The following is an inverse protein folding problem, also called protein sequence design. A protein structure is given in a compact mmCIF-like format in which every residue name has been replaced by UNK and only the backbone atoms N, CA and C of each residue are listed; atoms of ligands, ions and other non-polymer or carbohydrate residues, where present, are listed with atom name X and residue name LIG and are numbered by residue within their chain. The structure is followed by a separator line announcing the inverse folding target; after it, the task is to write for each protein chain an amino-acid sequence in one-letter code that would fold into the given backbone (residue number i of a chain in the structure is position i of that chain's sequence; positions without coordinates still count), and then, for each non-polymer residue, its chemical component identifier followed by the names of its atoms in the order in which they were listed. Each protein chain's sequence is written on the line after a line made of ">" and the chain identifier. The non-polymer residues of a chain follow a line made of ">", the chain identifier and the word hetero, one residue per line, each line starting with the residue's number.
data_IF_978931081881
#
_entry.id   IF_978931081881
#
_cell.length_a   1.000
_cell.length_b   1.000
_cell.length_c   1.000
_cell.angle_alpha   90.00
_cell.angle_beta   90.00
_cell.angle_gamma   90.00
#
_symmetry.space_group_name_H-M   'P 1'
#
loop_
_entity.id
_entity.type
_entity.pdbx_description
1 polymer ?
#
# COMPACT_ATOMS: atom_id res chain seq x y z
N UNK A 1 -8.81 -21.75 -27.98
CA UNK A 1 -8.98 -20.25 -26.99
C UNK A 1 -9.96 -19.46 -26.86
N UNK A 2 -11.27 -19.75 -27.96
CA UNK A 2 -12.22 -19.28 -27.62
C UNK A 2 -13.17 -19.39 -26.25
N UNK A 3 -13.53 -20.55 -25.88
CA UNK A 3 -13.98 -20.62 -24.67
C UNK A 3 -13.52 -19.58 -22.95
N UNK A 4 -12.28 -20.31 -23.11
CA UNK A 4 -11.14 -19.40 -22.04
C UNK A 4 -11.37 -17.98 -22.13
N UNK A 5 -11.39 -17.26 -23.62
CA UNK A 5 -11.51 -15.87 -23.59
C UNK A 5 -12.94 -15.43 -23.48
N UNK A 6 -14.19 -15.82 -23.67
CA UNK A 6 -15.00 -15.62 -23.43
C UNK A 6 -15.22 -15.70 -22.10
N UNK A 7 -14.89 -16.70 -20.91
CA UNK A 7 -14.85 -17.05 -19.61
C UNK A 7 -14.08 -15.72 -19.13
N UNK A 8 -12.90 -15.34 -19.35
CA UNK A 8 -12.07 -14.37 -18.84
C UNK A 8 -12.88 -12.86 -19.29
N UNK A 9 -12.99 -12.42 -20.14
CA UNK A 9 -13.19 -11.23 -20.54
C UNK A 9 -14.77 -11.04 -20.67
N UNK A 10 -15.74 -11.56 -19.77
CA UNK A 10 -17.14 -11.00 -19.91
C UNK A 10 -17.67 -10.91 -21.02
N UNK A 11 -17.47 -11.41 -22.35
CA UNK A 11 -17.49 -10.75 -23.62
C UNK A 11 -18.40 -11.29 -24.70
N UNK A 12 -19.22 -11.63 -24.40
CA UNK A 12 -20.31 -12.70 -25.24
C UNK A 12 -21.04 -11.65 -25.84
N UNK A 13 -21.37 -11.56 -27.06
CA UNK A 13 -22.63 -10.49 -28.10
C UNK A 13 -23.84 -11.35 -28.07
N UNK A 14 -24.88 -10.85 -27.92
CA UNK A 14 -25.85 -11.10 -28.12
C UNK A 14 -26.13 -11.56 -29.84
N UNK A 15 -26.84 -13.23 -29.57
CA UNK A 15 -27.17 -13.36 -31.08
C UNK A 15 -28.21 -12.75 -31.84
N UNK A 16 -27.72 -12.24 -33.23
CA UNK A 16 -28.40 -11.15 -34.22
C UNK A 16 -29.90 -11.56 -34.27
N UNK A 17 -29.63 -13.54 -34.11
CA UNK A 17 -31.03 -13.85 -34.91
C UNK A 17 -31.77 -14.52 -33.96
N UNK A 18 -31.11 -14.33 -32.51
CA UNK A 18 -32.38 -14.98 -31.46
C UNK A 18 -32.67 -16.30 -31.43
N UNK A 19 -32.63 -17.13 -32.25
CA UNK A 19 -33.07 -18.27 -32.24
C UNK A 19 -31.52 -19.07 -32.07
N UNK A 20 -30.58 -18.94 -31.83
CA UNK A 20 -29.02 -19.98 -31.37
C UNK A 20 -28.81 -21.07 -32.96
N UNK A 21 -29.18 -20.71 -33.73
CA UNK A 21 -28.97 -21.44 -35.00
C UNK A 21 -28.09 -20.92 -36.33
N UNK A 22 -27.29 -19.99 -35.62
CA UNK A 22 -26.52 -19.13 -36.79
C UNK A 22 -25.31 -20.47 -37.25
N UNK A 23 -25.38 -20.49 -38.56
CA UNK A 23 -24.10 -20.95 -39.46
C UNK A 23 -22.95 -20.16 -39.29
N UNK A 24 -22.87 -18.85 -39.34
CA UNK A 24 -21.87 -17.74 -39.68
C UNK A 24 -21.44 -17.76 -38.38
N UNK A 25 -19.72 -17.09 -38.17
CA UNK A 25 -19.47 -16.42 -37.48
C UNK A 25 -19.90 -16.12 -35.94
N UNK A 26 -21.16 -16.71 -35.34
CA UNK A 26 -21.38 -16.45 -34.29
C UNK A 26 -21.10 -16.68 -32.64
N UNK A 27 -20.56 -15.56 -31.75
CA UNK A 27 -19.66 -15.42 -30.54
C UNK A 27 -20.83 -16.43 -29.74
N UNK A 28 -21.74 -16.75 -29.48
CA UNK A 28 -22.81 -16.44 -28.82
C UNK A 28 -23.32 -18.63 -29.43
N UNK A 29 -24.04 -18.54 -30.57
CA UNK A 29 -24.48 -19.60 -30.94
C UNK A 29 -22.64 -20.79 -30.91
N UNK A 30 -21.16 -20.24 -30.99
CA UNK A 30 -20.08 -21.10 -30.48
C UNK A 30 -19.64 -21.36 -29.45
N UNK A 31 -20.46 -20.54 -28.58
CA UNK A 31 -20.43 -20.50 -26.79
C UNK A 31 -21.07 -21.37 -26.47
N UNK A 32 -22.50 -21.55 -26.67
CA UNK A 32 -23.38 -23.02 -26.86
C UNK A 32 -22.87 -24.43 -27.43
N UNK A 33 -22.94 -23.92 -28.15
CA UNK A 33 -22.24 -25.34 -28.30
C UNK A 33 -20.93 -25.88 -27.85
N UNK A 34 -19.80 -25.15 -27.41
CA UNK A 34 -19.11 -25.89 -26.20
C UNK A 34 -19.81 -26.09 -25.19
N UNK A 35 -20.79 -25.30 -24.49
CA UNK A 35 -21.60 -26.22 -23.31
C UNK A 35 -22.01 -27.10 -23.81
N UNK A 36 -22.87 -27.44 -24.52
CA UNK A 36 -23.44 -28.53 -25.74
C UNK A 36 -22.35 -29.76 -25.30
N UNK A 37 -21.60 -29.46 -25.64
CA UNK A 37 -20.14 -30.32 -25.92
C UNK A 37 -19.81 -31.19 -24.54
N UNK A 38 -19.89 -30.26 -23.26
CA UNK A 38 -19.78 -31.03 -22.19
C UNK A 38 -18.50 -29.84 -21.19
N UNK A 39 -18.17 -28.68 -21.98
CA UNK A 39 -17.27 -27.64 -21.37
C UNK A 39 -17.72 -26.95 -20.14
N UNK A 40 -17.75 -27.01 -18.77
CA UNK A 40 -18.18 -26.23 -17.90
C UNK A 40 -17.76 -25.12 -17.55
N UNK A 41 -18.94 -24.21 -17.95
CA UNK A 41 -18.79 -23.13 -17.49
C UNK A 41 -19.11 -22.78 -16.01
N UNK A 42 -17.85 -22.51 -15.41
CA UNK A 42 -17.76 -21.24 -14.42
C UNK A 42 -17.25 -20.27 -14.71
N UNK A 43 -18.00 -19.37 -14.42
CA UNK A 43 -17.99 -17.78 -14.38
C UNK A 43 -16.70 -17.58 -13.95
N UNK A 44 -15.82 -17.15 -14.48
CA UNK A 44 -14.48 -16.39 -13.74
C UNK A 44 -14.69 -15.82 -12.89
N UNK A 45 -15.03 -15.67 -11.76
CA UNK A 45 -15.62 -14.65 -10.70
C UNK A 45 -13.99 -14.07 -10.89
N UNK A 46 -14.18 -12.63 -11.02
CA UNK A 46 -12.96 -11.54 -10.55
C UNK A 46 -12.51 -12.39 -9.21
N UNK A 47 -11.18 -12.63 -9.09
CA UNK A 47 -10.76 -13.56 -7.40
C UNK A 47 -10.98 -12.41 -6.23
N UNK A 48 -12.28 -11.38 -6.89
CA UNK A 48 -12.64 -10.59 -5.67
C UNK A 48 -13.95 -10.05 -6.12
N UNK A 49 -14.98 -10.84 -5.26
CA UNK A 49 -15.73 -10.25 -5.35
C UNK A 49 -16.11 -9.33 -4.09
N UNK A 50 -16.37 -7.71 -4.72
CA UNK A 50 -15.96 -6.35 -3.32
C UNK A 50 -17.21 -6.60 -2.78
N UNK A 51 -18.07 -7.10 -3.09
CA UNK A 51 -19.55 -7.19 -2.07
C UNK A 51 -19.62 -8.24 -0.83
N UNK A 52 -18.70 -9.07 -1.08
CA UNK A 52 -18.27 -10.07 0.28
C UNK A 52 -16.84 -10.08 1.08
N UNK A 53 -16.98 -8.72 2.24
CA UNK A 53 -16.14 -8.41 3.00
C UNK A 53 -15.25 -9.63 3.82
N UNK A 54 -15.90 -10.65 4.01
CA UNK A 54 -15.94 -11.67 4.63
C UNK A 54 -14.56 -12.63 3.90
N UNK A 55 -13.99 -12.39 2.63
CA UNK A 55 -13.41 -12.74 1.98
C UNK A 55 -12.12 -12.13 1.53
N UNK A 56 -12.34 -10.43 1.42
CA UNK A 56 -11.81 -9.84 0.94
C UNK A 56 -10.77 -8.79 1.94
N UNK A 57 -11.47 -8.40 3.37
CA UNK A 57 -10.86 -8.15 4.15
C UNK A 57 -9.34 -8.75 4.38
N UNK A 58 -9.34 -10.00 5.11
CA UNK A 58 -8.18 -10.40 5.36
C UNK A 58 -7.51 -10.69 3.96
N UNK A 59 -7.52 -10.74 2.88
CA UNK A 59 -6.64 -10.86 1.65
C UNK A 59 -6.12 -9.38 1.63
N UNK A 60 -6.94 -8.58 2.02
CA UNK A 60 -6.18 -6.62 1.88
C UNK A 60 -5.14 -6.47 2.90
N UNK A 61 -5.57 -6.85 4.45
CA UNK A 61 -5.05 -6.88 5.19
C UNK A 61 -3.92 -8.27 5.19
N UNK A 62 -3.26 -9.14 4.91
CA UNK A 62 -2.74 -10.03 4.42
C UNK A 62 -1.25 -9.24 3.54
N UNK A 63 -2.16 -8.30 2.63
CA UNK A 63 -1.19 -7.80 1.23
C UNK A 63 -1.10 -7.06 2.29
N UNK A 64 -1.28 -6.17 2.87
CA UNK A 64 -1.11 -4.44 3.98
C UNK A 64 0.15 -5.58 4.56
N UNK A 65 0.30 -6.23 5.22
CA UNK A 65 0.88 -7.30 6.21
C UNK A 65 2.09 -7.14 5.82
N UNK A 66 2.23 -7.90 4.63
CA UNK A 66 3.52 -8.12 3.26
C UNK A 66 4.03 -7.66 3.17
N UNK A 67 3.41 -6.19 2.46
CA UNK A 67 3.80 -4.83 1.83
C UNK A 67 4.81 -4.51 3.04
N UNK A 68 4.16 -4.40 4.56
CA UNK A 68 4.47 -3.58 5.39
C UNK A 68 5.99 -3.70 5.94
N UNK A 69 5.93 -5.60 5.86
CA UNK A 69 7.52 -6.40 6.30
C UNK A 69 8.02 -6.08 5.39
N UNK A 70 7.86 -5.79 4.30
CA UNK A 70 9.05 -5.36 2.82
C UNK A 70 9.45 -3.87 3.23
N UNK A 71 8.77 -3.17 3.45
CA UNK A 71 9.23 -1.73 4.00
C UNK A 71 9.85 -1.70 5.11
N UNK A 72 9.64 -2.54 6.28
CA UNK A 72 10.81 -2.27 7.24
C UNK A 72 11.77 -2.56 7.44
N UNK A 73 11.42 -4.24 6.43
CA UNK A 73 12.97 -5.22 6.10
C UNK A 73 14.10 -4.20 5.30
N UNK A 74 13.45 -2.95 4.27
CA UNK A 74 14.13 -2.22 3.55
C UNK A 74 14.47 -0.95 4.38
N UNK A 75 13.75 -0.53 5.29
CA UNK A 75 14.05 0.60 6.22
C UNK A 75 15.22 0.15 6.93
N UNK A 76 15.12 -0.83 7.46
CA UNK A 76 16.19 -1.01 8.30
C UNK A 76 17.67 -1.68 7.63
N UNK A 77 17.76 -2.09 6.52
CA UNK A 77 18.80 -2.77 5.93
C UNK A 77 18.92 -2.29 4.39
N UNK A 78 18.86 -1.53 4.15
CA UNK A 78 19.31 -0.76 2.90
C UNK A 78 18.96 1.29 2.85
N UNK A 79 19.60 1.58 2.06
CA UNK A 79 20.14 3.01 1.38
C UNK A 79 18.94 3.30 0.20
N UNK A 80 18.25 4.75 -0.04
CA UNK A 80 18.61 4.94 -1.45
C UNK A 80 19.08 6.26 -1.96
N UNK A 81 20.20 5.98 -3.19
CA UNK A 81 20.46 7.23 -3.88
C UNK A 81 19.74 7.57 -5.06
N UNK A 82 19.41 8.43 -4.56
CA UNK A 82 18.57 9.39 -5.32
C UNK A 82 18.19 10.57 -4.78
N UNK A 83 18.06 11.58 -5.63
CA UNK A 83 17.67 13.13 -5.19
C UNK A 83 15.82 13.49 -5.86
N UNK A 84 15.62 12.71 -6.72
CA UNK A 84 14.45 13.24 -7.66
C UNK A 84 13.12 13.32 -6.51
N UNK A 85 12.42 14.69 -6.99
CA UNK A 85 11.17 14.96 -6.05
C UNK A 85 9.33 13.98 -6.52
N UNK A 86 9.05 13.81 -5.52
CA UNK A 86 7.83 12.56 -5.54
C UNK A 86 7.48 12.80 -7.26
N UNK A 87 7.30 13.69 -7.55
CA UNK A 87 6.50 13.83 -9.27
C UNK A 87 7.89 13.06 -10.38
N UNK A 88 8.46 12.88 -10.13
CA UNK A 88 9.47 12.41 -10.72
C UNK A 88 9.90 11.00 -10.91
N UNK A 89 9.39 10.55 -9.22
CA UNK A 89 9.60 9.46 -8.39
C UNK A 89 9.54 8.22 -9.31
N UNK A 90 10.42 6.83 -9.94
CA UNK A 90 9.41 5.86 -10.48
C UNK A 90 8.39 5.19 -9.78
N UNK A 91 8.06 4.25 -10.75
CA UNK A 91 6.65 3.63 -10.00
C UNK A 91 7.30 2.51 -8.55
N UNK A 92 8.68 1.89 -8.91
CA UNK A 92 8.88 0.92 -7.79
C UNK A 92 10.57 1.48 -7.87
N UNK A 93 10.88 1.93 -6.61
CA UNK A 93 12.31 2.67 -6.27
C UNK A 93 13.24 1.36 -5.74
N UNK A 94 14.19 1.46 -6.10
CA UNK A 94 15.22 0.44 -6.14
C UNK A 94 16.74 0.38 -4.78
N UNK A 95 16.46 0.11 -3.42
CA UNK A 95 17.34 0.44 -2.96
C UNK A 95 18.57 -0.85 -2.69
N UNK A 96 19.50 0.03 -2.33
CA UNK A 96 20.86 -0.94 -1.90
C UNK A 96 21.13 -1.11 -1.10
N UNK A 97 21.57 -2.61 -0.41
CA UNK A 97 21.73 -3.24 1.02
C UNK A 97 23.08 -2.53 1.39
N UNK A 98 22.34 -1.65 2.96
CA UNK A 98 23.51 -1.62 3.70
C UNK A 98 24.76 -2.10 3.53
N UNK A 99 25.82 -1.43 3.48
CA UNK A 99 27.66 -2.07 4.04
C UNK A 99 27.00 -2.54 5.53
N UNK A 100 28.09 -3.57 6.20
CA UNK A 100 27.77 -3.72 7.48
C UNK A 100 27.99 -2.63 8.42
N UNK A 101 29.42 -2.00 8.25
CA UNK A 101 29.76 -0.46 8.82
C UNK A 101 29.07 0.62 8.46
N UNK A 102 28.21 0.96 7.58
CA UNK A 102 27.25 2.11 7.22
C UNK A 102 26.44 2.56 8.25
N UNK A 103 26.61 3.69 8.90
CA UNK A 103 25.57 4.23 9.57
C UNK A 103 25.10 5.50 8.76
N UNK A 104 23.86 5.80 8.97
CA UNK A 104 23.19 6.22 8.60
C UNK A 104 23.14 7.32 9.53
N UNK A 105 22.99 9.03 9.07
CA UNK A 105 22.80 9.75 10.02
C UNK A 105 21.42 10.50 9.95
N UNK A 106 20.96 11.31 11.11
CA UNK A 106 19.35 11.78 11.57
C UNK A 106 19.05 12.02 10.46
N UNK A 107 19.56 12.34 9.14
CA UNK A 107 19.08 13.12 7.80
C UNK A 107 18.77 11.63 6.85
N UNK A 108 19.59 11.39 6.65
CA UNK A 108 19.82 9.79 6.39
C UNK A 108 18.30 8.74 6.78
N UNK A 109 18.44 8.54 7.88
CA UNK A 109 17.33 8.21 8.40
C UNK A 109 15.80 8.49 8.42
N UNK A 110 15.48 9.79 8.20
CA UNK A 110 14.34 10.44 7.78
C UNK A 110 14.22 10.77 6.71
N UNK A 111 15.46 10.87 5.47
CA UNK A 111 14.89 10.42 4.04
C UNK A 111 14.77 9.17 3.72
N UNK A 112 15.56 7.65 4.14
CA UNK A 112 14.76 6.71 4.29
C UNK A 112 13.52 5.88 5.01
N UNK A 113 13.23 6.90 5.72
CA UNK A 113 11.43 6.64 6.09
C UNK A 113 10.55 7.11 5.80
N UNK A 114 11.20 8.37 4.64
CA UNK A 114 10.19 8.79 3.66
C UNK A 114 10.00 8.13 2.20
N UNK A 115 11.37 7.48 1.83
CA UNK A 115 11.40 6.87 0.59
C UNK A 115 10.55 5.43 0.51
N UNK A 116 11.44 4.67 2.13
CA UNK A 116 10.69 3.40 1.75
C UNK A 116 8.98 3.72 2.31
N UNK A 117 8.51 4.61 2.73
CA UNK A 117 7.03 5.32 2.67
C UNK A 117 6.37 5.24 2.04
N UNK A 118 6.84 5.87 0.43
CA UNK A 118 6.30 6.98 -0.56
C UNK A 118 6.86 5.08 -1.67
N UNK A 119 7.56 4.43 -1.63
CA UNK A 119 7.14 3.19 -1.90
C UNK A 119 6.34 1.98 -2.14
N UNK A 120 6.36 2.39 -0.43
CA UNK A 120 5.27 1.38 0.50
C UNK A 120 3.96 1.87 -0.06
N UNK A 121 3.23 3.06 -0.47
CA UNK A 121 2.60 3.68 -0.66
C UNK A 121 2.03 3.65 -2.23
N UNK A 122 3.11 3.73 -2.91
CA UNK A 122 2.71 4.04 -4.29
C UNK A 122 2.83 2.19 -4.96
N UNK A 123 2.65 1.19 -4.13
CA UNK A 123 2.13 -0.08 -4.41
C UNK A 123 0.71 -0.19 -4.31
N UNK A 124 0.35 0.43 -3.04
CA UNK A 124 -1.17 0.57 -2.76
C UNK A 124 -2.15 0.28 -4.38
N UNK A 125 -3.14 -0.83 -4.23
CA UNK A 125 -3.85 -1.08 -5.46
C UNK A 125 -4.54 -0.14 -6.32
N UNK A 126 -5.20 1.14 -5.40
CA UNK A 126 -6.26 2.42 -5.94
C UNK A 126 -5.51 3.40 -6.65
N UNK A 127 -3.99 3.32 -5.75
CA UNK A 127 -2.93 4.18 -6.43
C UNK A 127 -2.62 4.05 -7.55
N UNK A 128 -3.13 2.91 -8.38
CA UNK A 128 -2.41 2.40 -9.42
C UNK A 128 -3.21 3.14 -10.74
N UNK A 129 -4.64 3.22 -10.70
CA UNK A 129 -5.88 3.51 -11.12
C UNK A 129 -5.66 5.22 -11.03
N UNK A 130 -4.92 6.11 -9.93
CA UNK A 130 -4.56 7.15 -10.36
C UNK A 130 -3.69 7.44 -11.29
N UNK A 131 -4.01 9.08 -11.87
CA UNK A 131 -3.10 9.61 -12.33
C UNK A 131 -1.77 10.17 -11.43
N UNK A 132 -0.59 10.61 -12.23
CA UNK A 132 0.28 10.81 -11.72
C UNK A 132 0.28 12.39 -10.98
N UNK A 133 -0.46 13.59 -11.04
CA UNK A 133 -0.58 14.32 -9.96
C UNK A 133 -1.44 14.16 -9.06
N UNK A 134 -2.37 13.59 -9.48
CA UNK A 134 -3.31 12.84 -8.32
C UNK A 134 -2.01 11.66 -6.92
N UNK A 135 -1.31 11.14 -7.65
CA UNK A 135 -0.87 10.14 -6.99
C UNK A 135 0.20 11.27 -5.98
N UNK A 136 0.74 12.26 -6.66
CA UNK A 136 2.21 13.45 -6.13
C UNK A 136 1.27 13.96 -5.18
N UNK A 137 -0.02 14.56 -5.44
CA UNK A 137 -0.59 15.33 -4.03
C UNK A 137 -1.36 14.33 -2.95
N UNK A 138 -1.75 13.25 -3.22
CA UNK A 138 -1.65 12.19 -1.99
C UNK A 138 -0.68 12.78 -1.61
N UNK A 139 0.23 11.85 -1.90
CA UNK A 139 1.50 11.72 -1.06
C UNK A 139 2.18 12.77 0.11
N UNK A 140 2.56 13.85 -1.19
CA UNK A 140 2.63 15.63 -0.94
C UNK A 140 1.95 15.69 0.56
N UNK A 141 0.71 15.69 0.65
CA UNK A 141 -0.16 15.66 1.66
C UNK A 141 0.14 14.81 2.99
N UNK A 142 0.45 13.59 2.70
CA UNK A 142 -0.11 12.41 3.73
C UNK A 142 1.07 12.06 4.19
N UNK A 143 2.47 11.99 3.25
CA UNK A 143 3.74 11.45 3.90
C UNK A 143 4.37 11.53 5.04
N UNK A 144 3.99 12.78 5.86
CA UNK A 144 4.51 13.38 6.95
C UNK A 144 3.82 12.70 7.96
N UNK A 145 2.47 12.30 7.97
CA UNK A 145 1.28 11.81 8.39
C UNK A 145 1.97 10.21 8.78
N UNK A 146 1.95 9.51 7.66
CA UNK A 146 2.22 7.88 7.37
C UNK A 146 4.00 7.80 7.79
N UNK A 147 4.78 8.87 8.10
CA UNK A 147 5.92 8.29 8.39
C UNK A 147 6.64 8.52 9.83
N UNK A 148 5.24 10.06 10.64
CA UNK A 148 5.77 9.87 12.10
C UNK A 148 4.28 8.48 12.67
N UNK A 149 3.46 8.48 12.17
CA UNK A 149 2.75 7.19 12.52
C UNK A 149 3.45 5.88 12.25
N UNK A 150 3.93 5.45 12.02
CA UNK A 150 4.70 4.21 11.12
C UNK A 150 6.02 3.90 11.63
N UNK A 151 6.59 5.30 12.54
CA UNK A 151 7.75 5.38 13.34
C UNK A 151 7.18 4.78 15.22
N UNK A 152 6.01 5.56 15.26
CA UNK A 152 5.28 5.25 16.20
C UNK A 152 4.35 3.91 16.41
N UNK A 153 4.25 3.26 15.32
CA UNK A 153 3.87 1.97 15.69
C UNK A 153 5.01 0.90 15.73
N UNK A 154 6.04 1.19 15.31
CA UNK A 154 7.46 0.64 15.27
C UNK A 154 8.33 0.30 16.59
N UNK A 155 7.97 1.63 17.35
CA UNK A 155 7.93 2.18 18.59
C UNK A 155 7.13 1.15 19.70
N UNK A 156 6.16 1.12 19.48
CA UNK A 156 4.59 0.67 20.31
C UNK A 156 5.00 -0.81 20.17
N UNK A 157 5.24 -1.20 19.01
CA UNK A 157 5.71 -2.87 18.98
C UNK A 157 6.85 -3.62 19.12
N UNK A 158 7.99 -2.68 19.99
CA UNK A 158 9.18 -2.97 20.14
C UNK A 158 8.58 -2.48 21.83
N UNK A 159 7.96 -2.01 21.99
CA UNK A 159 7.94 -1.76 23.72
C UNK A 159 8.33 -0.79 24.15
N UNK A 160 8.97 0.53 23.12
CA UNK A 160 9.78 1.18 23.25
C UNK A 160 8.51 2.46 23.73
N UNK A 161 9.34 3.52 24.62
CA UNK A 161 8.17 4.95 25.31
C UNK A 161 8.27 5.43 24.31
N UNK A 162 9.04 5.72 23.42
CA UNK A 162 9.53 6.99 22.60
C UNK A 162 10.05 6.73 21.38
N UNK A 163 9.59 7.77 20.38
CA UNK A 163 10.22 7.93 19.08
C UNK A 163 11.86 7.96 19.08
N UNK A 164 12.27 6.82 18.22
CA UNK A 164 13.49 6.88 17.63
C UNK A 164 13.88 6.29 16.32
N UNK A 165 14.82 6.30 15.87
CA UNK A 165 15.56 5.25 14.30
C UNK A 165 15.97 4.11 15.13
N UNK A 166 15.91 3.23 14.00
CA UNK A 166 17.00 1.73 14.44
C UNK A 166 17.84 1.32 14.90
N UNK A 167 18.35 2.89 14.81
CA UNK A 167 20.15 2.48 15.28
C UNK A 167 19.79 3.45 17.08
N UNK A 168 18.91 3.99 17.58
CA UNK A 168 18.40 4.68 18.80
C UNK A 168 18.88 5.93 18.64
N UNK A 169 18.65 6.71 17.82
CA UNK A 169 18.56 8.14 17.55
C UNK A 169 17.52 8.95 18.02
N UNK A 170 17.46 9.46 18.79
CA UNK A 170 15.91 9.99 19.24
C UNK A 170 15.18 11.29 18.11
N UNK A 171 14.26 11.30 17.70
CA UNK A 171 13.11 11.81 17.43
C UNK A 171 12.19 12.63 18.04
N UNK A 172 12.40 14.18 17.89
CA UNK A 172 13.28 15.15 17.23
C UNK A 172 14.37 14.80 17.51
N UNK A 173 15.60 14.96 17.40
CA UNK A 173 17.08 15.70 17.68
C UNK A 173 16.44 16.79 19.24
N UNK A 174 17.62 16.30 20.22
CA UNK A 174 17.44 16.91 21.47
C UNK A 174 17.86 18.81 21.74
N UNK A 175 18.44 19.14 20.13
CA UNK A 175 19.21 20.28 20.21
C UNK A 175 18.34 21.38 19.08
N UNK A 176 17.38 20.92 18.62
CA UNK A 176 16.38 22.02 17.66
C UNK A 176 16.24 23.01 18.24
N UNK A 177 16.84 24.17 17.60
CA UNK A 177 16.39 25.37 18.43
C UNK A 177 14.98 25.84 18.26
N UNK A 178 14.64 26.32 19.49
CA UNK A 178 12.79 27.16 19.59
C UNK A 178 12.14 26.03 19.79
N UNK A 179 12.85 24.94 19.97
CA UNK A 179 12.06 23.31 20.37
C UNK A 179 11.59 23.34 21.52
N UNK A 180 10.84 23.73 22.44
CA UNK A 180 10.54 23.28 23.88
C UNK A 180 10.49 21.96 24.41
N UNK A 181 11.12 21.55 25.48
CA UNK A 181 11.19 20.04 25.84
C UNK A 181 9.40 19.34 26.14
N UNK A 182 8.50 20.37 26.74
CA UNK A 182 7.24 19.35 26.61
C UNK A 182 6.70 19.44 25.10
N UNK A 183 6.93 20.09 23.69
CA UNK A 183 6.82 19.66 22.97
C UNK A 183 7.25 19.03 21.85
N UNK A 184 8.71 18.80 22.57
CA UNK A 184 9.18 17.27 22.15
C UNK A 184 9.10 16.17 22.88
N UNK A 185 8.68 16.04 24.08
CA UNK A 185 7.86 15.29 24.99
C UNK A 185 6.58 14.79 23.75
N UNK A 186 6.02 15.48 23.45
CA UNK A 186 4.65 15.34 22.75
C UNK A 186 4.54 15.25 21.70
N UNK A 187 5.59 14.73 20.61
CA UNK A 187 6.04 14.58 20.00
C UNK A 187 6.45 12.84 19.80
N UNK A 188 7.17 12.65 20.98
CA UNK A 188 8.11 11.69 21.07
C UNK A 188 7.17 10.72 21.88
N UNK A 189 6.02 10.92 22.28
CA UNK A 189 5.34 9.84 23.27
C UNK A 189 3.70 9.85 22.95
N UNK A 190 3.51 11.45 22.40
CA UNK A 190 1.66 11.39 22.19
C UNK A 190 1.19 10.37 21.98
N UNK A 191 1.42 9.91 20.12
CA UNK A 191 1.05 8.91 19.61
C UNK A 191 1.06 7.31 20.08
N UNK A 192 2.22 7.02 20.32
CA UNK A 192 2.96 5.73 20.93
C UNK A 192 1.07 5.44 22.31
N UNK A 193 1.50 6.53 23.21
CA UNK A 193 0.52 6.70 24.21
C UNK A 193 -0.96 6.49 23.97
N UNK A 194 -0.97 7.28 22.84
CA UNK A 194 -2.85 6.28 22.35
C UNK A 194 -2.43 4.79 21.81
N UNK A 195 -1.44 4.45 21.20
CA UNK A 195 -1.40 3.07 20.93
C UNK A 195 -2.18 2.07 21.59
N UNK A 196 -0.96 2.21 22.57
CA UNK A 196 -0.68 1.62 24.29
C UNK A 196 -1.53 1.81 24.70
N UNK A 197 -3.00 2.77 24.86
CA UNK A 197 -4.01 3.37 26.09
C UNK A 197 -5.13 2.38 24.84
N UNK A 198 -5.43 2.18 23.48
CA UNK A 198 -6.09 1.37 22.59
C UNK A 198 -5.95 -0.32 22.46
N UNK A 199 -4.79 -0.03 22.60
CA UNK A 199 -4.37 -1.33 22.11
C UNK A 199 -4.11 -1.54 21.03
N UNK A 200 -3.95 -1.13 20.03
CA UNK A 200 -4.47 -1.24 18.78
C UNK A 200 -3.84 -2.32 18.33
N UNK A 201 -4.17 -3.41 17.12
CA UNK A 201 -3.61 -4.32 16.38
C UNK A 201 -2.31 -4.18 15.12
N UNK A 202 -1.76 -4.97 14.87
CA UNK A 202 -0.69 -4.16 13.78
C UNK A 202 -1.45 -4.26 12.49
N UNK A 203 -2.81 -5.02 12.32
CA UNK A 203 -4.02 -4.66 11.52
C UNK A 203 -4.65 -3.55 11.61
N UNK A 204 -5.15 -3.31 12.43
CA UNK A 204 -5.73 -1.90 13.05
C UNK A 204 -4.86 -0.67 12.47
N UNK A 205 -3.86 -0.71 12.50
CA UNK A 205 -2.87 0.20 12.53
C UNK A 205 -2.21 0.58 10.72
N UNK A 206 -2.49 -0.79 10.24
CA UNK A 206 -2.30 -0.67 8.35
C UNK A 206 -3.82 -0.28 7.58
N UNK A 207 -5.05 -0.53 8.52
CA UNK A 207 -5.98 0.15 7.91
C UNK A 207 -6.05 1.60 8.62
N UNK A 208 -5.68 1.86 9.61
CA UNK A 208 -5.78 3.39 9.97
C UNK A 208 -4.91 4.31 9.19
N UNK A 209 -3.65 3.22 8.46
CA UNK A 209 -3.05 3.96 7.35
C UNK A 209 -3.25 4.07 6.17
N UNK A 210 -4.18 3.27 6.07
CA UNK A 210 -5.54 3.43 4.92
C UNK A 210 -6.22 4.47 4.57
N UNK A 211 -6.78 4.33 6.10
CA UNK A 211 -7.58 5.79 6.27
C UNK A 211 -7.34 6.89 5.68
N UNK A 212 -5.75 7.54 6.04
CA UNK A 212 -5.31 8.18 6.21
C UNK A 212 -4.69 9.03 4.77
N UNK A 213 -4.50 7.72 4.02
CA UNK A 213 -4.43 7.99 2.47
C UNK A 213 -5.32 8.14 2.01
N UNK A 214 -6.60 7.79 1.99
CA UNK A 214 -7.73 8.01 1.37
C UNK A 214 -8.68 9.04 1.70
N UNK A 215 -7.98 9.90 2.80
CA UNK A 215 -9.00 11.25 3.30
C UNK A 215 -8.24 12.23 1.95
N UNK A 216 -9.12 12.66 1.38
CA UNK A 216 -9.10 14.26 0.28
C UNK A 216 -9.07 15.07 1.23
N UNK A 217 -7.46 15.04 1.69
CA UNK A 217 -7.33 16.79 2.46
C UNK A 217 -7.97 17.91 1.52
N UNK A 218 -8.90 18.39 2.43
CA UNK A 218 -9.21 20.04 2.10
C UNK A 218 -8.46 20.46 1.48
N UNK A 219 -8.68 20.45 -0.10
CA UNK A 219 -7.56 21.78 -0.72
C UNK A 219 -7.64 23.37 -0.77
#
# INVERSE_FOLDING_TARGET
>A
MFFRRIILKNALTDCRLGNGTCTLKCSFCRFQKCLQAGMEYRPYAKTHDFQNNDLILPVIIKTLVYMDNNRIKTFRNCYYEGDETIDKLPRTLRFIEKPKDFKLDYNEWSFMNAMTGIDFLKKIHFLKDLNQKDISSILKTNYVQFMLFSLSQAAYFSNQSSLSFPDGTKIPEDDIPGTSPEFRRRIRCRVIDRLVSLKVTREECLLLTMVFLCHPGEL
#
